data_IF_536673526543
#
_entry.id   IF_536673526543
#
_cell.length_a   1.000
_cell.length_b   1.000
_cell.length_c   1.000
_cell.angle_alpha   90.00
_cell.angle_beta   90.00
_cell.angle_gamma   90.00
#
_symmetry.space_group_name_H-M   'P 1'
#
loop_
_entity.id
_entity.type
_entity.pdbx_description
1 polymer ?
#
# COMPACT_ATOMS: atom_id res chain seq x y z
N UNK A 1 -3.57 -13.83 -7.68
CA UNK A 1 -3.29 -12.44 -7.56
C UNK A 1 -1.73 -11.65 -8.37
N UNK A 2 -1.30 -11.15 -8.51
CA UNK A 2 -0.30 -11.28 -9.20
C UNK A 2 0.77 -10.05 -8.47
N UNK A 3 2.11 -9.99 -8.15
CA UNK A 3 2.82 -9.02 -7.81
C UNK A 3 2.94 -7.63 -8.82
N UNK A 4 2.62 -6.26 -8.33
CA UNK A 4 2.71 -5.25 -8.85
C UNK A 4 4.10 -4.29 -8.79
N UNK A 5 4.72 -4.18 -10.02
CA UNK A 5 5.90 -3.16 -10.12
C UNK A 5 5.87 -2.26 -9.90
N UNK A 6 7.14 -1.65 -9.14
CA UNK A 6 7.23 -0.48 -8.46
C UNK A 6 6.99 0.74 -9.74
N UNK A 7 7.42 0.51 -11.14
CA UNK A 7 6.92 0.86 -12.18
C UNK A 7 5.68 1.24 -12.95
N UNK A 8 4.74 0.99 -11.80
CA UNK A 8 2.93 0.85 -12.10
C UNK A 8 2.26 1.99 -11.78
N UNK A 9 1.79 2.85 -12.43
CA UNK A 9 1.00 4.15 -12.30
C UNK A 9 1.21 4.21 -10.80
N UNK A 10 -0.07 3.70 -10.13
CA UNK A 10 -0.29 3.21 -8.84
C UNK A 10 0.76 3.84 -7.52
N UNK A 11 1.81 3.73 -7.72
CA UNK A 11 3.31 3.84 -7.51
C UNK A 11 3.42 5.52 -7.46
N UNK A 12 3.26 6.31 -8.55
CA UNK A 12 3.37 7.67 -9.28
C UNK A 12 2.52 8.58 -9.58
N UNK A 13 1.05 8.28 -8.97
CA UNK A 13 0.00 8.68 -9.60
C UNK A 13 -0.27 10.52 -8.58
N UNK A 14 0.11 10.13 -7.04
CA UNK A 14 -0.26 11.37 -6.96
C UNK A 14 1.58 11.70 -5.74
N UNK A 15 1.96 10.62 -5.22
CA UNK A 15 3.39 10.70 -4.97
C UNK A 15 4.20 9.86 -5.36
N UNK A 16 5.43 9.76 -5.63
CA UNK A 16 6.22 8.94 -6.11
C UNK A 16 7.18 7.85 -5.39
N UNK A 17 6.50 7.03 -5.53
CA UNK A 17 7.72 5.78 -4.30
C UNK A 17 7.62 4.69 -5.12
N UNK A 18 8.80 4.86 -4.98
CA UNK A 18 10.38 3.66 -5.29
C UNK A 18 10.31 2.76 -3.99
N UNK A 19 9.50 2.37 -3.20
CA UNK A 19 9.54 1.16 -2.44
C UNK A 19 8.90 1.09 -0.94
N UNK A 20 8.16 0.03 -0.52
CA UNK A 20 7.14 0.07 0.68
C UNK A 20 7.99 -0.02 1.76
N UNK A 21 8.66 0.53 2.74
CA UNK A 21 9.12 0.13 3.86
C UNK A 21 8.52 -0.39 4.87
N UNK A 22 8.82 -1.80 5.55
CA UNK A 22 8.33 -2.42 6.43
C UNK A 22 8.42 -1.84 7.76
N UNK A 23 7.77 -1.89 9.15
CA UNK A 23 7.84 -1.21 9.92
C UNK A 23 8.57 -2.27 11.23
N UNK A 24 8.46 -3.38 10.97
CA UNK A 24 8.85 -4.28 12.17
C UNK A 24 10.04 -5.42 11.52
N UNK A 25 10.26 -5.70 10.08
CA UNK A 25 10.87 -6.91 9.84
C UNK A 25 11.91 -5.90 8.26
N UNK A 26 12.82 -6.27 8.80
CA UNK A 26 13.79 -6.20 6.80
C UNK A 26 13.14 -6.31 5.80
N UNK A 27 13.51 -5.53 4.58
CA UNK A 27 13.23 -5.32 3.45
C UNK A 27 11.88 -4.86 3.08
N UNK A 28 11.13 -4.81 1.76
CA UNK A 28 9.86 -3.98 1.31
C UNK A 28 9.18 -4.70 1.36
N UNK A 29 7.87 -4.20 1.27
CA UNK A 29 6.82 -4.62 1.31
C UNK A 29 5.93 -5.10 0.14
N UNK A 30 5.36 -5.85 -0.42
CA UNK A 30 4.81 -5.74 -2.05
C UNK A 30 3.42 -5.52 -2.17
N UNK A 31 2.13 -5.09 -3.04
CA UNK A 31 1.20 -4.98 -3.27
C UNK A 31 1.29 -6.09 -4.33
N UNK A 32 0.00 -6.55 -4.08
CA UNK A 32 -0.54 -8.01 -6.00
C UNK A 32 -1.80 -7.38 -5.93
N UNK A 33 -2.38 -7.67 -6.98
CA UNK A 33 -3.49 -6.83 -8.09
C UNK A 33 -4.08 -8.19 -8.05
N UNK A 34 -5.27 -8.27 -8.64
CA UNK A 34 -6.42 -8.56 -9.67
C UNK A 34 -7.01 -7.55 -10.75
N UNK A 35 -6.19 -8.26 -11.87
CA UNK A 35 -7.11 -7.28 -12.66
C UNK A 35 -8.04 -7.96 -13.78
N UNK A 36 -8.94 -7.47 -14.60
CA UNK A 36 -9.96 -7.41 -15.11
C UNK A 36 -10.08 -6.98 -16.42
N UNK A 37 -10.28 -7.13 -17.51
CA UNK A 37 -10.19 -5.92 -18.64
C UNK A 37 -9.17 -5.17 -18.39
N UNK A 38 -8.12 -5.04 -17.83
CA UNK A 38 -6.69 -4.11 -17.82
C UNK A 38 -6.93 -3.32 -16.79
N UNK A 39 -8.07 -3.47 -15.72
CA UNK A 39 -8.15 -2.80 -14.69
C UNK A 39 -7.76 -3.40 -13.85
N UNK A 40 -7.55 -2.93 -12.51
CA UNK A 40 -6.83 -3.31 -11.33
C UNK A 40 -8.31 -3.20 -10.25
N UNK A 41 -8.94 -4.32 -10.14
CA UNK A 41 -10.33 -4.78 -9.34
C UNK A 41 -10.23 -4.78 -8.07
N UNK A 42 -8.91 -4.88 -7.43
CA UNK A 42 -8.59 -6.15 -6.02
C UNK A 42 -7.10 -5.34 -6.09
N UNK A 43 -6.45 -4.44 -4.66
CA UNK A 43 -5.36 -4.51 -4.29
C UNK A 43 -5.36 -5.21 -3.09
N UNK A 44 -4.15 -5.98 -3.08
CA UNK A 44 -3.41 -6.84 -1.57
C UNK A 44 -2.55 -6.46 -1.08
N UNK A 45 -2.52 -6.44 0.30
CA UNK A 45 -1.12 -6.68 0.77
C UNK A 45 -1.13 -7.16 1.91
N UNK A 46 0.33 -8.21 2.03
CA UNK A 46 0.19 -9.14 3.53
C UNK A 46 0.89 -8.34 4.18
N UNK A 47 1.18 -7.02 4.43
CA UNK A 47 1.80 -6.15 5.22
C UNK A 47 0.78 -4.98 5.46
N UNK A 48 0.87 -4.03 6.57
CA UNK A 48 -0.63 -3.31 7.18
C UNK A 48 -0.20 -1.97 5.90
N UNK A 49 -1.65 -1.81 5.69
CA UNK A 49 -1.79 -0.63 4.52
C UNK A 49 -2.33 0.34 5.50
N UNK A 50 -2.56 0.18 6.65
CA UNK A 50 -2.93 0.87 8.23
C UNK A 50 -2.42 1.78 8.63
N UNK A 51 -3.04 3.38 9.01
CA UNK A 51 -1.86 4.07 10.25
C UNK A 51 -2.28 3.37 11.42
N UNK A 52 -1.96 2.59 12.06
CA UNK A 52 -2.22 2.79 13.78
C UNK A 52 -1.49 3.29 14.75
N UNK A 53 -0.91 4.28 14.04
CA UNK A 53 -0.07 5.34 15.26
C UNK A 53 -1.41 6.28 15.27
N UNK A 54 -2.40 6.80 14.49
CA UNK A 54 -3.03 7.13 14.38
C UNK A 54 -4.81 6.76 14.76
N UNK A 55 -4.54 5.56 15.45
CA UNK A 55 -5.66 4.92 15.96
C UNK A 55 -6.59 5.08 17.39
N UNK A 56 -5.46 6.06 17.51
CA UNK A 56 -5.83 6.69 19.25
C UNK A 56 -5.63 5.07 20.28
N UNK A 57 -6.28 5.59 21.63
CA UNK A 57 -6.89 4.45 22.53
C UNK A 57 -5.40 3.53 23.27
N UNK A 58 -4.10 4.15 23.26
CA UNK A 58 -2.77 3.01 23.86
C UNK A 58 -3.17 1.91 23.29
N UNK A 59 -2.94 1.71 22.51
CA UNK A 59 -3.04 0.65 21.76
C UNK A 59 -1.04 0.11 21.36
N UNK A 60 -0.98 -0.70 22.67
CA UNK A 60 0.52 -1.34 21.97
C UNK A 60 1.19 -2.12 21.25
N UNK A 61 0.02 -3.19 21.05
CA UNK A 61 -0.19 -4.26 19.83
C UNK A 61 -1.29 -4.38 18.46
N UNK A 62 -1.78 -2.87 18.08
CA UNK A 62 -3.11 -3.30 17.14
C UNK A 62 -2.39 -2.93 15.42
N UNK A 63 -0.85 -2.55 15.48
CA UNK A 63 -0.19 -2.71 14.30
C UNK A 63 0.61 -3.72 13.47
N UNK A 64 0.48 -4.89 14.15
CA UNK A 64 1.12 -6.07 12.83
C UNK A 64 2.49 -5.59 12.47
N UNK A 65 2.51 -5.83 11.31
CA UNK A 65 3.25 -5.35 10.55
C UNK A 65 3.27 -4.48 9.08
N UNK A 66 3.38 -2.84 9.70
CA UNK A 66 2.61 -2.11 8.84
C UNK A 66 3.76 -1.40 7.65
N UNK A 67 3.30 -1.11 6.58
CA UNK A 67 4.01 -0.26 5.67
C UNK A 67 4.26 1.47 5.98
N UNK A 68 5.29 1.39 6.39
CA UNK A 68 5.77 2.96 6.88
C UNK A 68 5.11 3.97 6.14
N UNK A 69 5.25 4.35 4.88
CA UNK A 69 4.20 5.16 3.81
C UNK A 69 3.43 4.93 3.42
N UNK A 70 2.10 3.73 4.07
CA UNK A 70 0.93 3.23 3.27
C UNK A 70 0.22 4.56 3.50
N UNK A 71 0.28 5.61 4.54
CA UNK A 71 -0.94 7.08 3.93
C UNK A 71 -0.48 7.28 2.59
N UNK A 72 0.46 7.61 2.08
CA UNK A 72 1.13 7.72 0.71
C UNK A 72 0.24 7.15 -0.86
N UNK A 73 0.94 5.63 0.22
CA UNK A 73 0.57 4.63 -0.98
C UNK A 73 -1.05 4.97 -1.21
N UNK A 74 -1.67 4.69 -0.03
CA UNK A 74 -3.74 4.73 -0.28
C UNK A 74 -3.94 5.93 -0.67
N UNK A 75 -3.58 7.17 -0.76
CA UNK A 75 -4.01 8.18 -1.28
C UNK A 75 -3.17 8.00 -3.11
N UNK A 76 -2.32 7.32 -3.28
CA UNK A 76 -2.08 7.47 -4.79
C UNK A 76 -3.20 5.89 -5.45
N UNK A 77 -3.28 4.84 -4.53
CA UNK A 77 -4.79 4.22 -4.44
C UNK A 77 -5.77 4.57 -4.77
N UNK A 78 -6.28 5.46 -4.14
CA UNK A 78 -7.50 6.35 -4.53
C UNK A 78 -7.79 7.22 -5.44
N UNK A 79 -6.78 7.55 -5.62
CA UNK A 79 -6.31 8.86 -6.88
C UNK A 79 -6.38 7.81 -7.96
N UNK A 80 -5.53 6.83 -8.37
CA UNK A 80 -5.70 5.84 -9.87
C UNK A 80 -6.95 5.40 -9.83
N UNK A 81 -7.57 4.81 -8.67
CA UNK A 81 -8.75 4.26 -9.09
C UNK A 81 -9.85 5.04 -9.65
N UNK A 82 -9.61 6.39 -9.23
CA UNK A 82 -10.88 7.46 -9.70
C UNK A 82 -10.25 7.93 -10.99
N UNK A 83 -9.62 7.78 -11.86
CA UNK A 83 -8.45 8.45 -12.77
C UNK A 83 -8.34 7.71 -14.03
N UNK A 84 -8.17 6.42 -13.83
CA UNK A 84 -7.67 5.28 -14.78
C UNK A 84 -8.73 3.89 -14.62
#
# INVERSE_FOLDING_TARGET
LQKIDFSHPIFHTVHDINGLDRTKSSGQATLEGLEIDGKIVLIFSSDGLNDSSKAGGNCCCCGGNEIRNARQINVNLLAYTLTH
#
